data_IF_851045243355
#
_entry.id   IF_851045243355
#
_cell.length_a   1.000
_cell.length_b   1.000
_cell.length_c   1.000
_cell.angle_alpha   90.00
_cell.angle_beta   90.00
_cell.angle_gamma   90.00
#
_symmetry.space_group_name_H-M   'P 1'
#
loop_
_entity.id
_entity.type
_entity.pdbx_description
1 polymer ?
#
# COMPACT_ATOMS: atom_id res chain seq x y z
N UNK A 1 41.19 -7.52 6.53
CA UNK A 1 40.25 -7.81 5.67
C UNK A 1 39.14 -8.41 5.98
N UNK A 2 38.83 -9.37 7.05
CA UNK A 2 37.49 -9.19 7.27
C UNK A 2 36.94 -7.84 7.73
N UNK A 3 37.33 -7.06 8.81
CA UNK A 3 36.82 -5.85 9.53
C UNK A 3 36.22 -5.22 8.65
N UNK A 4 37.32 -5.01 7.55
CA UNK A 4 37.31 -4.16 6.56
C UNK A 4 35.70 -4.10 5.59
N UNK A 5 35.63 -5.41 5.43
CA UNK A 5 34.55 -6.11 4.62
C UNK A 5 33.40 -5.64 5.22
N UNK A 6 32.88 -6.00 6.59
CA UNK A 6 31.88 -6.06 7.58
C UNK A 6 31.65 -4.55 7.64
N UNK A 7 32.44 -3.85 7.21
CA UNK A 7 32.38 -1.84 7.89
C UNK A 7 31.79 -1.18 6.73
N UNK A 8 32.27 -2.26 5.71
CA UNK A 8 31.73 -1.63 3.97
C UNK A 8 30.13 -2.52 4.38
N UNK A 9 29.82 -3.46 4.58
CA UNK A 9 28.55 -4.02 4.81
C UNK A 9 27.87 -3.30 5.10
N UNK A 10 28.14 -3.17 6.58
CA UNK A 10 27.24 -1.84 7.67
C UNK A 10 27.33 -0.36 6.93
N UNK A 11 27.75 0.21 5.93
CA UNK A 11 27.88 1.40 5.44
C UNK A 11 26.91 0.96 4.53
N UNK A 12 27.08 0.32 3.63
CA UNK A 12 26.05 0.26 2.51
C UNK A 12 24.15 0.01 3.68
N UNK A 13 24.38 -0.60 3.97
CA UNK A 13 22.85 -1.45 4.48
C UNK A 13 22.22 0.04 5.54
N UNK A 14 23.34 0.68 5.85
CA UNK A 14 22.44 2.41 6.81
C UNK A 14 22.24 2.66 5.26
N UNK A 15 23.16 3.25 3.96
CA UNK A 15 22.57 3.77 2.94
C UNK A 15 21.00 3.44 2.66
N UNK A 16 21.02 1.57 1.74
CA UNK A 16 19.85 1.16 1.73
C UNK A 16 18.82 1.56 2.51
N UNK A 17 18.81 1.57 4.31
CA UNK A 17 17.34 1.74 5.05
C UNK A 17 17.53 3.31 4.93
N UNK A 18 18.76 3.93 5.12
CA UNK A 18 17.86 5.38 4.79
C UNK A 18 17.50 5.69 3.75
N UNK A 19 17.66 4.95 2.19
CA UNK A 19 16.62 5.93 0.82
C UNK A 19 15.52 5.36 1.41
N UNK A 20 14.74 3.87 1.94
CA UNK A 20 13.57 3.55 1.96
C UNK A 20 12.83 4.51 3.22
N UNK A 21 13.73 4.72 4.29
CA UNK A 21 12.93 6.00 5.49
C UNK A 21 12.90 7.12 4.78
N UNK A 22 13.34 7.78 3.83
CA UNK A 22 13.00 9.39 3.11
C UNK A 22 11.73 8.71 3.04
N UNK A 23 11.82 7.92 2.65
CA UNK A 23 10.09 7.72 1.76
C UNK A 23 8.93 7.43 3.28
N UNK A 24 9.26 7.48 4.28
CA UNK A 24 8.71 6.77 5.46
C UNK A 24 7.40 7.14 5.31
N UNK A 25 6.32 6.42 4.97
CA UNK A 25 4.97 7.10 5.84
C UNK A 25 4.39 7.33 7.37
N UNK A 26 4.43 8.19 8.15
CA UNK A 26 4.39 8.65 9.28
C UNK A 26 3.39 9.13 9.78
N UNK A 27 2.64 8.87 10.91
CA UNK A 27 1.87 9.41 12.11
C UNK A 27 2.87 10.55 12.55
N UNK A 28 1.92 11.79 13.32
CA UNK A 28 2.31 12.96 13.86
C UNK A 28 2.02 12.30 15.23
N UNK A 29 3.03 12.15 15.77
CA UNK A 29 3.18 11.64 17.42
C UNK A 29 3.71 9.86 17.55
N UNK A 30 4.11 9.70 16.09
CA UNK A 30 4.28 8.10 16.14
C UNK A 30 5.67 7.91 17.14
N UNK A 31 6.48 8.75 17.38
CA UNK A 31 7.73 8.51 17.76
C UNK A 31 8.95 8.62 17.32
N UNK A 32 8.78 8.67 15.79
CA UNK A 32 9.50 8.95 14.94
C UNK A 32 10.30 10.84 14.60
N UNK A 33 11.43 11.16 14.54
CA UNK A 33 12.17 12.36 14.44
C UNK A 33 12.75 12.90 13.55
N UNK A 34 13.38 13.85 12.88
CA UNK A 34 14.11 14.22 11.77
C UNK A 34 13.42 13.53 9.93
N UNK A 35 13.94 14.05 9.36
CA UNK A 35 13.41 13.14 8.23
C UNK A 35 13.72 11.77 8.07
N UNK A 36 15.24 11.29 8.30
CA UNK A 36 15.09 10.07 8.95
C UNK A 36 15.04 9.70 10.15
N UNK A 37 14.41 8.95 10.49
CA UNK A 37 14.54 8.10 12.52
C UNK A 37 15.62 7.53 12.48
N UNK A 38 16.32 7.88 13.25
CA UNK A 38 17.96 7.11 13.29
C UNK A 38 17.11 5.70 14.29
N UNK A 39 16.18 5.72 14.76
CA UNK A 39 15.81 4.56 15.67
C UNK A 39 15.44 3.68 15.05
N UNK A 40 14.55 4.14 13.74
CA UNK A 40 13.99 2.87 12.56
C UNK A 40 15.03 2.47 12.09
N UNK A 41 16.01 2.99 11.71
CA UNK A 41 17.31 3.25 10.82
C UNK A 41 17.98 2.09 11.34
N UNK A 42 18.62 2.14 12.84
CA UNK A 42 19.37 1.29 13.79
C UNK A 42 18.56 -0.14 13.62
N UNK A 43 17.16 0.00 13.87
CA UNK A 43 16.10 -1.32 13.62
C UNK A 43 16.21 -2.01 13.39
N UNK A 44 16.13 -1.88 11.60
CA UNK A 44 15.93 -2.19 10.45
C UNK A 44 17.36 -2.68 9.44
N UNK A 45 18.17 -2.06 9.63
CA UNK A 45 19.66 -1.87 9.32
C UNK A 45 20.03 -3.78 9.85
N UNK A 46 19.70 -4.30 10.85
CA UNK A 46 20.68 -5.58 10.46
C UNK A 46 20.09 -6.82 9.71
N UNK A 47 18.64 -6.35 9.54
CA UNK A 47 17.80 -7.41 8.26
C UNK A 47 18.41 -7.35 7.04
N UNK A 48 18.82 -6.08 6.60
CA UNK A 48 19.36 -5.49 5.51
C UNK A 48 20.66 -5.93 5.35
N UNK A 49 22.01 -6.04 6.56
CA UNK A 49 23.10 -6.20 6.75
C UNK A 49 23.20 -7.35 6.27
N UNK A 50 22.35 -8.42 6.97
CA UNK A 50 22.44 -9.76 7.33
C UNK A 50 22.21 -10.32 5.60
N UNK A 51 21.13 -9.71 5.35
CA UNK A 51 21.25 -10.56 3.39
C UNK A 51 22.50 -10.10 2.85
N UNK A 52 22.67 -8.60 3.39
CA UNK A 52 24.44 -8.26 2.10
C UNK A 52 25.23 -9.38 2.78
N UNK A 53 25.79 -9.63 3.95
CA UNK A 53 26.39 -10.69 4.60
C UNK A 53 26.37 -12.39 3.59
N UNK A 54 25.15 -12.17 3.88
CA UNK A 54 24.77 -13.67 2.50
C UNK A 54 25.39 -13.56 1.50
N UNK A 55 25.39 -12.37 0.75
CA UNK A 55 25.27 -12.50 -0.87
C UNK A 55 23.61 -12.20 -1.23
N UNK A 56 23.05 -12.26 -0.80
CA UNK A 56 21.66 -12.14 -1.10
C UNK A 56 21.11 -11.08 -1.81
N UNK A 57 20.13 -11.10 -2.50
CA UNK A 57 19.52 -10.02 -2.81
C UNK A 57 18.35 -9.43 -1.63
N UNK A 58 17.85 -8.52 -1.29
CA UNK A 58 17.04 -7.72 -0.19
C UNK A 58 15.68 -8.23 -0.67
N UNK A 59 14.81 -8.77 0.27
CA UNK A 59 13.70 -9.31 -0.24
C UNK A 59 13.03 -8.16 0.90
N UNK A 60 11.62 -7.32 -0.22
CA UNK A 60 10.86 -6.56 0.79
C UNK A 60 9.26 -6.80 0.22
N UNK A 61 8.62 -7.80 1.37
CA UNK A 61 7.42 -7.58 0.87
C UNK A 61 6.43 -6.18 1.47
N UNK A 62 5.16 -6.16 0.26
CA UNK A 62 4.29 -5.06 0.10
C UNK A 62 3.25 -5.18 0.37
N UNK A 63 2.25 -5.47 0.94
CA UNK A 63 0.70 -5.63 0.98
C UNK A 63 -0.04 -4.15 0.57
N UNK A 64 -0.18 -4.15 -0.61
CA UNK A 64 -0.91 -3.02 -1.48
C UNK A 64 -1.53 -3.88 -2.53
N UNK A 65 -2.05 -3.08 -3.58
CA UNK A 65 -2.51 -2.98 -4.70
C UNK A 65 -3.46 -4.08 -4.52
N UNK A 66 -4.87 -4.00 -3.90
CA UNK A 66 -5.67 -5.59 -3.74
C UNK A 66 -6.90 -5.15 -4.56
N UNK A 67 -7.03 -4.28 -5.09
CA UNK A 67 -8.14 -3.89 -6.31
C UNK A 67 -8.89 -2.21 -5.87
N UNK A 68 -9.12 -1.75 -7.02
CA UNK A 68 -9.69 -0.44 -7.05
C UNK A 68 -11.00 -0.28 -6.08
N UNK A 69 -11.13 0.90 -5.11
CA UNK A 69 -12.61 1.45 -4.72
C UNK A 69 -13.91 1.10 -5.16
N UNK A 70 -14.74 0.10 -4.28
CA UNK A 70 -15.65 0.84 -5.51
C UNK A 70 -16.80 1.36 -5.34
N UNK A 71 -16.31 2.58 -4.41
CA UNK A 71 -16.86 3.94 -4.70
C UNK A 71 -16.67 4.96 -6.32
N UNK A 72 -17.07 4.97 -6.73
CA UNK A 72 -16.99 5.95 -8.52
C UNK A 72 -16.75 6.99 -7.83
N UNK A 73 -16.92 7.69 -6.81
CA UNK A 73 -16.80 8.67 -6.43
C UNK A 73 -15.09 9.41 -6.40
N UNK A 74 -14.29 7.64 -6.29
CA UNK A 74 -12.82 7.76 -5.51
C UNK A 74 -11.79 7.41 -6.75
N UNK A 75 -12.47 6.69 -7.62
CA UNK A 75 -12.17 6.43 -8.90
C UNK A 75 -12.26 6.61 -10.37
N UNK A 76 -11.25 5.95 -11.44
CA UNK A 76 -11.90 6.18 -12.67
C UNK A 76 -12.54 4.57 -12.73
N UNK A 77 -12.03 3.39 -12.74
CA UNK A 77 -12.44 2.60 -13.03
C UNK A 77 -12.44 1.10 -11.98
N UNK A 78 -12.63 0.57 -11.94
CA UNK A 78 -12.49 -1.01 -11.66
C UNK A 78 -10.58 -1.17 -11.80
N UNK A 79 -10.45 -1.18 -12.55
CA UNK A 79 -8.74 -1.55 -13.40
C UNK A 79 -7.76 -0.59 -12.93
N UNK A 80 -6.20 -0.46 -12.35
CA UNK A 80 -5.44 0.21 -12.60
C UNK A 80 -5.64 1.17 -13.44
N UNK A 81 -5.20 2.13 -12.89
CA UNK A 81 -4.66 3.64 -13.80
C UNK A 81 -3.35 4.23 -13.55
N UNK A 82 -3.22 5.51 -13.88
CA UNK A 82 -2.05 6.63 -13.76
C UNK A 82 -1.28 6.19 -12.55
N UNK A 83 -2.28 6.09 -11.59
CA UNK A 83 -2.08 6.25 -10.26
C UNK A 83 -0.88 4.79 -9.47
N UNK A 84 -1.80 3.57 -10.00
CA UNK A 84 -1.22 2.70 -10.00
C UNK A 84 0.11 2.59 -10.74
N UNK A 85 0.39 3.19 -12.04
CA UNK A 85 1.78 3.09 -12.58
C UNK A 85 2.55 3.58 -12.29
N UNK A 86 2.50 4.96 -11.67
CA UNK A 86 3.23 6.22 -11.12
C UNK A 86 4.04 5.27 -9.45
N UNK A 87 3.13 4.54 -9.05
CA UNK A 87 3.55 3.90 -7.68
C UNK A 87 4.22 2.56 -7.88
N UNK A 88 4.40 1.77 -9.23
CA UNK A 88 5.07 0.67 -9.79
C UNK A 88 6.40 1.72 -10.03
N UNK A 89 6.34 2.52 -10.41
CA UNK A 89 7.70 3.06 -11.07
C UNK A 89 8.15 3.58 -9.88
N UNK A 90 7.65 4.24 -8.89
CA UNK A 90 8.33 4.87 -7.99
C UNK A 90 9.10 3.26 -6.62
N UNK A 91 8.30 2.18 -6.34
CA UNK A 91 8.76 1.56 -6.36
C UNK A 91 10.05 0.55 -6.90
N UNK A 92 10.05 0.38 -8.18
CA UNK A 92 10.96 -0.27 -9.26
C UNK A 92 12.27 0.72 -9.20
N UNK A 93 12.38 2.33 -9.16
CA UNK A 93 13.04 3.25 -8.56
C UNK A 93 14.01 3.29 -7.33
N UNK A 94 13.26 2.88 -6.55
CA UNK A 94 13.50 2.39 -5.08
C UNK A 94 14.51 1.10 -5.00
N UNK A 95 14.41 0.55 -5.92
CA UNK A 95 14.83 -1.18 -6.14
C UNK A 95 15.93 -0.67 -6.97
N UNK A 96 16.61 -0.01 -8.26
CA UNK A 96 17.64 0.62 -9.23
C UNK A 96 18.49 1.11 -7.92
N UNK A 97 17.96 1.72 -7.22
CA UNK A 97 18.90 2.93 -6.15
C UNK A 97 19.44 1.88 -5.24
N UNK A 98 18.96 1.13 -4.97
CA UNK A 98 19.37 -0.44 -4.02
C UNK A 98 21.10 -0.82 -4.69
N UNK A 99 20.21 -1.22 -6.13
CA UNK A 99 21.23 -2.04 -7.07
C UNK A 99 22.54 -1.13 -6.94
N UNK A 100 22.31 0.13 -7.53
CA UNK A 100 23.42 1.24 -7.37
C UNK A 100 24.83 1.14 -6.17
N UNK A 101 23.63 1.15 -4.80
CA UNK A 101 24.75 0.41 -3.85
C UNK A 101 25.37 -0.95 -3.38
N UNK A 102 24.29 -1.99 -3.70
CA UNK A 102 24.64 -3.54 -3.83
C UNK A 102 24.18 -4.19 -4.66
N UNK A 103 25.20 -4.88 -5.53
CA UNK A 103 25.27 -5.06 -6.55
C UNK A 103 24.23 -6.39 -7.12
N UNK A 104 24.12 -7.35 -5.85
CA UNK A 104 22.65 -8.16 -5.87
C UNK A 104 21.15 -7.92 -5.75
N UNK A 105 21.39 -6.57 -5.38
CA UNK A 105 20.29 -5.24 -5.76
C UNK A 105 18.99 -5.80 -4.27
N UNK A 106 17.72 -5.19 -4.87
CA UNK A 106 16.38 -5.58 -3.88
C UNK A 106 15.18 -5.89 -5.24
N UNK A 107 14.74 -6.51 -4.15
CA UNK A 107 13.05 -7.19 -4.82
C UNK A 107 12.10 -6.71 -3.98
N UNK A 108 10.73 -6.57 -4.84
CA UNK A 108 9.51 -5.72 -3.73
C UNK A 108 8.74 -7.05 -4.39
N UNK A 109 8.16 -7.70 -3.53
CA UNK A 109 6.66 -8.72 -3.65
C UNK A 109 6.13 -7.85 -2.94
N UNK A 110 5.01 -7.56 -4.03
CA UNK A 110 3.77 -6.83 -4.12
C UNK A 110 2.42 -8.19 -3.81
N UNK A 111 2.43 -8.21 -1.92
CA UNK A 111 1.31 -9.09 -1.50
C UNK A 111 -0.63 -8.69 -1.75
N UNK A 112 -0.51 -9.04 -2.99
CA UNK A 112 -1.72 -8.50 -3.12
C UNK A 112 -3.08 -9.43 -2.41
N UNK A 113 -4.13 -8.22 -1.40
CA UNK A 113 -4.66 -8.75 -0.09
C UNK A 113 -6.05 -8.19 -0.98
N UNK A 114 -6.37 -8.31 -1.98
CA UNK A 114 -7.59 -8.08 -2.84
C UNK A 114 -8.48 -9.43 -2.43
N UNK A 115 -7.95 -10.74 -2.50
CA UNK A 115 -8.92 -11.82 -2.64
C UNK A 115 -8.69 -11.95 -1.03
N UNK A 116 -8.15 -11.25 -0.14
CA UNK A 116 -8.51 -11.82 1.61
C UNK A 116 -9.84 -10.54 2.02
N UNK A 117 -9.52 -9.80 1.05
CA UNK A 117 -10.77 -8.27 1.66
C UNK A 117 -12.33 -8.12 0.72
N UNK A 118 -11.81 -8.64 -0.64
CA UNK A 118 -13.00 -8.43 -1.61
C UNK A 118 -14.39 -8.49 -0.99
N UNK A 119 -14.95 -9.56 -0.58
CA UNK A 119 -15.88 -9.62 0.41
C UNK A 119 -16.85 -9.03 1.47
N UNK A 120 -15.79 -8.33 2.12
CA UNK A 120 -16.55 -7.93 2.65
C UNK A 120 -16.03 -5.99 2.73
N UNK A 121 -15.64 -5.64 1.54
CA UNK A 121 -15.69 -4.45 0.83
C UNK A 121 -16.49 -4.61 -0.25
N UNK A 122 -17.35 -5.49 -0.73
CA UNK A 122 -18.08 -5.25 -1.74
C UNK A 122 -17.67 -5.42 -3.10
N UNK A 123 -16.46 -6.08 -3.33
CA UNK A 123 -16.38 -6.25 -4.74
C UNK A 123 -15.83 -7.83 -4.83
N UNK A 124 -16.26 -7.58 -6.23
CA UNK A 124 -16.55 -8.84 -7.04
C UNK A 124 -15.01 -9.76 -6.86
N UNK A 125 -14.87 -11.30 -7.09
CA UNK A 125 -13.67 -11.92 -6.71
C UNK A 125 -13.45 -11.60 -8.52
N UNK A 126 -14.10 -11.98 -9.20
CA UNK A 126 -13.48 -11.45 -11.35
C UNK A 126 -12.82 -9.89 -11.19
N UNK A 127 -13.68 -8.85 -10.50
CA UNK A 127 -12.56 -7.42 -10.14
C UNK A 127 -11.19 -7.71 -9.73
N UNK A 128 -11.30 -8.63 -8.74
CA UNK A 128 -9.98 -8.33 -8.22
C UNK A 128 -8.58 -9.60 -9.12
N UNK A 129 -9.10 -10.47 -10.15
CA UNK A 129 -8.41 -11.22 -10.85
C UNK A 129 -8.40 -10.54 -11.95
N UNK A 130 -9.23 -9.24 -12.28
CA UNK A 130 -8.73 -8.88 -13.41
C UNK A 130 -7.75 -7.72 -12.96
N UNK A 131 -7.77 -7.46 -11.46
CA UNK A 131 -7.31 -6.31 -11.38
C UNK A 131 -5.65 -6.66 -11.33
N UNK A 132 -5.51 -7.58 -10.42
CA UNK A 132 -4.24 -8.05 -10.57
C UNK A 132 -2.87 -8.52 -11.58
N UNK A 133 -3.93 -9.05 -12.86
CA UNK A 133 -3.55 -9.54 -13.91
C UNK A 133 -3.46 -7.96 -14.69
N UNK A 134 -4.08 -6.91 -14.51
CA UNK A 134 -3.98 -6.01 -15.06
C UNK A 134 -2.43 -4.91 -14.42
N UNK A 135 -2.40 -5.73 -13.22
CA UNK A 135 -1.13 -4.94 -12.30
C UNK A 135 0.00 -5.83 -12.97
N UNK A 136 0.29 -7.26 -13.40
CA UNK A 136 1.48 -7.56 -13.76
C UNK A 136 1.07 -7.36 -15.29
N UNK A 137 0.46 -7.37 -16.01
CA UNK A 137 0.49 -6.43 -17.77
C UNK A 137 1.31 -5.16 -17.34
N UNK A 138 0.73 -4.45 -16.31
CA UNK A 138 1.71 -2.72 -16.01
C UNK A 138 3.04 -2.54 -15.91
N UNK A 139 3.31 -3.86 -14.63
CA UNK A 139 4.49 -4.02 -14.59
C UNK A 139 5.57 -4.57 -15.70
N UNK A 140 5.15 -5.41 -16.55
CA UNK A 140 5.56 -5.68 -17.56
C UNK A 140 5.99 -4.94 -18.48
N UNK A 141 4.72 -3.74 -19.12
CA UNK A 141 4.91 -2.87 -19.47
C UNK A 141 5.83 -1.27 -19.04
N UNK A 142 5.85 -1.28 -18.27
CA UNK A 142 7.09 -0.34 -17.58
C UNK A 142 8.61 -0.74 -17.11
N UNK A 143 8.36 -2.17 -17.90
CA UNK A 143 9.80 -3.29 -17.78
C UNK A 143 10.34 -2.86 -16.10
N UNK A 144 9.37 -2.94 -15.07
CA UNK A 144 9.89 -2.90 -13.95
C UNK A 144 10.31 -4.40 -13.37
N UNK A 145 11.67 -4.62 -13.69
CA UNK A 145 11.94 -6.07 -13.41
C UNK A 145 12.58 -6.44 -12.32
N UNK A 146 12.54 -5.62 -11.06
CA UNK A 146 12.53 -5.61 -9.46
C UNK A 146 11.14 -6.06 -8.82
N UNK A 147 10.16 -5.76 -9.71
CA UNK A 147 8.71 -5.94 -8.64
C UNK A 147 8.44 -7.68 -9.44
N UNK A 148 7.48 -8.18 -8.19
CA UNK A 148 6.70 -8.88 -8.70
C UNK A 148 5.53 -9.24 -7.89
N UNK A 149 4.32 -10.20 -8.13
CA UNK A 149 3.00 -10.06 -7.12
C UNK A 149 3.25 -11.51 -6.33
N UNK A 150 2.55 -11.83 -5.29
CA UNK A 150 2.36 -12.63 -4.61
C UNK A 150 0.47 -12.68 -4.20
N UNK A 151 -0.39 -13.69 -4.24
CA UNK A 151 -1.80 -13.89 -4.57
C UNK A 151 -2.07 -14.67 -2.93
N UNK A 152 -3.01 -14.85 -2.85
CA UNK A 152 -4.07 -15.52 -1.64
C UNK A 152 -3.70 -17.18 -2.69
N UNK A 153 -4.60 -16.64 -3.80
CA UNK A 153 -4.32 -17.64 -4.73
C UNK A 153 -3.28 -18.43 -5.17
N UNK A 154 -1.76 -17.93 -4.78
CA UNK A 154 -0.60 -19.20 -4.95
C UNK A 154 -0.64 -19.95 -4.07
N UNK A 155 -1.31 -19.81 -2.87
CA UNK A 155 -0.98 -20.59 -1.36
C UNK A 155 -1.62 -22.02 -1.47
N UNK A 156 -2.44 -21.90 -2.26
CA UNK A 156 -3.54 -23.43 -2.54
C UNK A 156 -4.25 -23.10 -4.05
N UNK A 157 -3.03 -23.59 -4.93
CA UNK A 157 -3.64 -23.48 -6.35
C UNK A 157 -4.88 -24.56 -6.29
N UNK A 158 -5.76 -23.80 -7.38
CA UNK A 158 -7.08 -24.43 -7.42
C UNK A 158 -8.15 -25.04 -6.62
N UNK A 159 -7.50 -24.14 -5.38
CA UNK A 159 -8.68 -23.66 -4.63
C UNK A 159 -9.98 -22.74 -5.09
N UNK A 160 -11.12 -22.80 -4.44
CA UNK A 160 -12.25 -21.67 -4.85
C UNK A 160 -12.22 -20.48 -3.67
N UNK A 161 -12.39 -19.06 -4.02
CA UNK A 161 -11.48 -17.57 -3.32
C UNK A 161 -12.40 -17.85 -1.93
N UNK A 162 -13.66 -18.71 -2.20
CA UNK A 162 -14.28 -18.29 -0.57
C UNK A 162 -13.60 -19.74 0.30
N UNK A 163 -12.95 -20.94 -0.14
CA UNK A 163 -12.16 -21.37 0.51
C UNK A 163 -10.60 -20.79 0.63
N UNK A 164 -10.03 -20.62 -0.28
CA UNK A 164 -8.87 -19.42 0.12
C UNK A 164 -8.88 -18.69 0.82
N UNK A 165 -10.00 -17.97 1.58
CA UNK A 165 -10.28 -17.33 2.86
C UNK A 165 -10.49 -17.31 4.01
N UNK A 166 -11.13 -18.81 3.37
CA UNK A 166 -11.33 -19.78 4.73
C UNK A 166 -10.30 -20.16 5.62
N UNK A 167 -9.72 -20.63 4.95
CA UNK A 167 -8.20 -21.51 5.35
C UNK A 167 -7.03 -20.30 5.40
N UNK A 168 -7.02 -19.34 4.98
CA UNK A 168 -6.26 -17.98 5.47
C UNK A 168 -6.50 -17.96 6.61
N UNK A 169 -7.65 -17.90 7.42
CA UNK A 169 -8.57 -17.81 8.61
C UNK A 169 -8.34 -18.80 9.57
N UNK A 170 -8.08 -19.58 9.05
CA UNK A 170 -8.07 -21.19 9.90
C UNK A 170 -6.78 -21.51 10.73
N UNK A 171 -6.97 -20.75 12.03
CA UNK A 171 -6.06 -20.96 12.45
C UNK A 171 -4.96 -19.91 12.60
N UNK A 172 -5.42 -18.53 12.02
CA UNK A 172 -4.30 -17.10 11.70
C UNK A 172 -5.40 -16.13 12.15
N UNK A 173 -4.34 -15.08 12.96
CA UNK A 173 -5.23 -14.16 13.00
C UNK A 173 -6.54 -14.25 14.32
N UNK A 174 -6.90 -13.05 14.84
CA UNK A 174 -8.05 -13.24 16.40
C UNK A 174 -8.98 -13.38 15.70
N UNK A 175 -9.68 -13.95 16.73
CA UNK A 175 -11.14 -14.17 16.76
C UNK A 175 -11.88 -13.05 17.21
N UNK A 176 -13.06 -12.62 16.55
CA UNK A 176 -13.91 -11.29 16.66
C UNK A 176 -14.17 -10.93 17.85
N UNK A 177 -14.01 -11.97 18.90
CA UNK A 177 -14.46 -11.66 20.02
C UNK A 177 -13.06 -11.12 20.90
N UNK A 178 -12.44 -11.52 20.81
CA UNK A 178 -11.04 -11.33 21.02
C UNK A 178 -10.88 -9.60 20.58
N UNK A 179 -10.84 -9.39 19.17
CA UNK A 179 -10.95 -7.60 18.25
C UNK A 179 -11.60 -6.99 19.43
N UNK A 180 -13.21 -7.60 19.59
CA UNK A 180 -14.26 -6.42 20.75
C UNK A 180 -13.58 -6.37 21.77
N UNK A 181 -12.73 -7.23 22.83
CA UNK A 181 -12.57 -7.09 23.86
C UNK A 181 -11.11 -5.72 23.80
N UNK A 182 -10.63 -6.44 22.92
CA UNK A 182 -8.94 -5.76 22.48
C UNK A 182 -9.43 -3.78 22.79
N UNK A 183 -10.49 -3.53 21.62
CA UNK A 183 -11.13 -2.23 20.81
C UNK A 183 -11.38 -1.83 22.59
N UNK A 184 -12.39 -2.50 23.28
CA UNK A 184 -12.71 -2.38 24.43
C UNK A 184 -11.57 -1.49 25.60
N UNK A 185 -10.98 -2.20 25.52
CA UNK A 185 -9.75 -1.79 26.33
C UNK A 185 -8.83 -0.75 25.60
N UNK A 186 -8.84 0.40 24.94
CA UNK A 186 -8.49 1.33 24.47
C UNK A 186 -7.15 1.13 24.09
N UNK A 187 -6.35 2.47 23.99
CA UNK A 187 -5.26 2.05 23.04
C UNK A 187 -5.51 2.17 22.00
N UNK A 188 -3.94 1.86 20.80
CA UNK A 188 -4.10 2.28 19.36
C UNK A 188 -5.19 0.96 18.38
N UNK A 189 -6.05 -0.01 19.33
CA UNK A 189 -6.11 -0.60 18.11
C UNK A 189 -7.69 -0.42 18.31
N UNK A 190 -8.38 0.85 19.31
CA UNK A 190 -9.55 1.91 19.19
C UNK A 190 -9.13 2.93 17.43
N UNK A 191 -7.72 3.42 17.36
CA UNK A 191 -7.47 4.24 16.58
C UNK A 191 -7.76 3.18 15.20
N UNK A 192 -6.88 1.96 15.18
CA UNK A 192 -6.86 1.39 13.78
C UNK A 192 -8.35 0.93 13.70
N UNK A 193 -9.15 0.74 14.27
CA UNK A 193 -10.70 0.51 14.18
C UNK A 193 -11.63 1.51 13.72
N UNK A 194 -11.44 2.65 14.36
CA UNK A 194 -11.80 3.53 13.65
C UNK A 194 -11.79 4.33 12.71
N UNK A 195 -10.23 3.98 11.93
CA UNK A 195 -9.64 4.14 10.23
C UNK A 195 -10.63 3.49 9.68
N UNK A 196 -10.21 2.12 9.89
CA UNK A 196 -10.85 0.84 8.94
C UNK A 196 -12.25 1.53 8.81
N UNK A 197 -13.06 1.46 10.00
CA UNK A 197 -14.41 2.08 9.67
C UNK A 197 -14.38 3.25 9.03
N UNK A 198 -14.05 4.27 9.18
CA UNK A 198 -14.05 5.51 8.35
C UNK A 198 -13.89 5.03 6.97
N UNK A 199 -12.58 4.31 6.51
CA UNK A 199 -12.27 4.12 5.62
C UNK A 199 -13.26 3.25 4.63
N UNK A 200 -14.15 2.67 5.15
CA UNK A 200 -14.71 1.22 4.86
C UNK A 200 -16.38 1.97 4.48
N UNK A 201 -16.63 3.39 5.59
CA UNK A 201 -17.70 3.71 4.82
C UNK A 201 -17.43 5.05 3.76
N UNK A 202 -16.25 5.35 3.63
CA UNK A 202 -16.03 5.91 2.64
C UNK A 202 -16.04 5.01 1.26
N UNK A 203 -16.04 4.23 1.42
CA UNK A 203 -15.27 2.95 -0.36
C UNK A 203 -17.35 2.60 -0.63
N UNK A 204 -17.62 2.26 1.14
CA UNK A 204 -19.46 1.47 0.78
C UNK A 204 -20.37 2.77 1.01
N UNK A 205 -20.20 4.24 0.51
CA UNK A 205 -21.16 5.36 0.30
C UNK A 205 -21.00 5.15 -0.80
N UNK A 206 -21.54 4.25 -1.87
CA UNK A 206 -21.80 4.07 -3.59
C UNK A 206 -23.23 4.90 -3.71
N UNK A 207 -23.28 5.09 -4.58
CA UNK A 207 -24.78 5.89 -5.69
C UNK A 207 -25.81 5.08 -4.97
N UNK A 208 -25.32 3.51 -5.41
CA UNK A 208 -26.56 2.51 -5.64
C UNK A 208 -26.89 2.18 -3.86
N UNK A 209 -26.18 3.08 -2.94
CA UNK A 209 -26.77 2.63 -1.45
C UNK A 209 -27.74 3.31 -1.33
N UNK A 210 -29.19 2.62 -0.82
CA UNK A 210 -30.43 3.67 -0.89
C UNK A 210 -30.46 3.56 0.79
N UNK A 211 -29.86 3.13 1.85
CA UNK A 211 -29.98 3.14 3.11
C UNK A 211 -29.47 4.12 3.72
N UNK A 212 -30.12 4.40 5.43
CA UNK A 212 -29.35 5.72 5.88
C UNK A 212 -27.75 5.54 6.16
N UNK A 213 -27.24 6.63 6.21
CA UNK A 213 -25.93 7.03 6.28
C UNK A 213 -25.69 6.17 7.85
N UNK A 214 -26.33 6.23 9.42
CA UNK A 214 -26.02 5.52 10.02
C UNK A 214 -26.51 4.24 10.29
N UNK A 215 -27.16 3.29 9.36
CA UNK A 215 -27.22 2.08 8.96
C UNK A 215 -25.91 1.72 8.60
N UNK A 216 -25.60 2.59 7.25
CA UNK A 216 -24.11 1.93 6.86
C UNK A 216 -22.79 2.14 7.70
N UNK A 217 -22.90 3.43 8.99
CA UNK A 217 -21.72 3.31 9.79
C UNK A 217 -22.00 2.22 10.55
N UNK A 218 -22.90 1.20 11.03
CA UNK A 218 -23.53 0.51 11.70
C UNK A 218 -22.75 -1.49 10.69
N UNK A 219 -22.80 -1.13 9.67
CA UNK A 219 -22.36 -2.20 9.54
C UNK A 219 -21.20 -2.04 9.27
N UNK A 220 -20.12 -1.26 8.21
CA UNK A 220 -19.07 -1.04 8.26
C UNK A 220 -18.20 -0.62 9.96
N UNK A 221 -18.92 -0.72 10.70
CA UNK A 221 -17.97 -0.83 12.33
C UNK A 221 -18.38 -2.96 12.66
N UNK A 222 -19.23 -3.25 12.16
CA UNK A 222 -19.19 -4.59 11.77
C UNK A 222 -18.02 -5.50 11.39
N UNK A 223 -18.35 -4.86 9.76
CA UNK A 223 -17.09 -5.48 8.62
C UNK A 223 -15.75 -5.11 9.61
N UNK A 224 -15.41 -4.09 9.83
CA UNK A 224 -14.32 -3.37 10.18
C UNK A 224 -13.33 -4.51 11.11
N UNK A 225 -14.12 -5.26 12.15
CA UNK A 225 -13.42 -6.27 13.00
C UNK A 225 -12.92 -7.45 12.09
N UNK A 226 -13.96 -7.82 11.05
CA UNK A 226 -13.78 -8.71 9.76
C UNK A 226 -11.70 -8.70 8.98
N UNK A 227 -11.91 -7.31 8.83
CA UNK A 227 -10.51 -6.67 7.93
C UNK A 227 -9.74 -6.33 8.74
N UNK A 228 -9.68 -6.01 10.12
CA UNK A 228 -8.54 -6.32 11.04
C UNK A 228 -8.19 -7.55 11.40
N UNK A 229 -9.35 -8.95 11.74
CA UNK A 229 -8.64 -9.88 12.01
C UNK A 229 -8.32 -10.67 10.28
N UNK A 230 -8.29 -10.43 9.30
CA UNK A 230 -8.14 -11.03 7.96
C UNK A 230 -6.71 -10.39 7.93
N UNK A 231 -6.40 -8.95 7.69
CA UNK A 231 -4.98 -8.20 7.86
C UNK A 231 -4.20 -9.12 9.10
N UNK A 232 -4.77 -9.45 10.03
CA UNK A 232 -3.69 -9.98 11.07
C UNK A 232 -3.18 -11.22 10.31
N UNK A 233 -4.33 -11.89 10.11
CA UNK A 233 -4.09 -13.33 9.33
C UNK A 233 -3.38 -13.36 8.20
N UNK A 234 -3.12 -12.52 7.29
CA UNK A 234 -2.40 -12.39 6.13
C UNK A 234 -1.29 -11.70 6.63
N UNK A 235 -0.81 -10.99 7.94
CA UNK A 235 0.72 -10.47 8.03
C UNK A 235 1.34 -11.89 8.78
N UNK A 236 0.38 -13.08 9.45
CA UNK A 236 0.84 -14.07 9.77
C UNK A 236 1.58 -15.00 8.86
N UNK A 237 0.24 -15.35 7.80
CA UNK A 237 0.79 -15.91 6.74
C UNK A 237 1.97 -15.75 6.07
N UNK A 238 1.97 -14.13 5.60
CA UNK A 238 3.63 -13.85 4.72
C UNK A 238 4.40 -13.71 6.06
N UNK A 239 4.94 -13.54 7.47
CA UNK A 239 5.57 -13.79 8.21
C UNK A 239 6.20 -15.67 8.08
N UNK A 240 5.24 -16.35 8.14
CA UNK A 240 5.60 -17.77 7.65
C UNK A 240 6.25 -17.83 6.27
N UNK A 241 5.89 -17.44 5.24
CA UNK A 241 6.38 -18.15 4.21
C UNK A 241 7.43 -17.20 3.69
N UNK A 242 8.17 -15.69 4.40
CA UNK A 242 9.11 -15.47 3.90
C UNK A 242 9.24 -14.53 5.15
N UNK A 243 10.05 -15.52 6.37
CA UNK A 243 10.36 -15.01 7.48
C UNK A 243 11.76 -13.83 7.59
N UNK A 244 12.69 -13.88 6.46
CA UNK A 244 13.21 -13.02 6.05
C UNK A 244 13.76 -11.70 5.40
N UNK A 245 11.90 -11.81 4.53
CA UNK A 245 12.00 -10.56 4.07
C UNK A 245 11.63 -9.10 5.15
N UNK A 246 12.33 -8.01 4.20
CA UNK A 246 12.10 -6.47 5.29
C UNK A 246 10.57 -5.93 4.40
N UNK A 247 9.55 -5.57 5.81
CA UNK A 247 8.33 -6.05 6.05
C UNK A 247 7.83 -4.27 5.57
N UNK A 248 7.73 -4.16 4.52
CA UNK A 248 6.10 -2.74 4.01
C UNK A 248 5.79 -2.50 4.46
N UNK A 249 4.21 -1.60 4.63
CA UNK A 249 3.33 -1.25 4.87
C UNK A 249 2.80 -0.12 4.12
N UNK A 250 1.94 0.11 3.98
CA UNK A 250 0.79 1.05 3.23
C UNK A 250 0.23 1.90 4.08
N UNK A 251 0.13 1.83 5.64
CA UNK A 251 0.15 2.26 6.48
C UNK A 251 1.09 3.02 7.10
N UNK A 252 0.74 4.05 7.85
CA UNK A 252 1.90 4.55 9.09
C UNK A 252 2.08 3.79 10.64
N UNK A 253 3.25 3.16 10.79
CA UNK A 253 3.96 2.77 11.37
C UNK A 253 4.07 3.08 12.77
N UNK A 254 4.00 2.65 14.07
CA UNK A 254 4.87 3.45 14.67
C UNK A 254 6.56 2.95 14.87
N UNK A 255 6.97 4.30 15.99
CA UNK A 255 8.77 3.85 15.28
C UNK A 255 9.64 2.53 15.86
N UNK A 256 10.44 2.10 15.48
CA UNK A 256 11.36 0.82 15.70
C UNK A 256 10.07 -0.14 15.50
N UNK A 257 8.69 -0.71 15.08
CA UNK A 257 8.25 -1.67 14.39
C UNK A 257 9.06 -2.86 13.44
N UNK A 258 8.41 -3.57 13.44
CA UNK A 258 8.82 -4.87 11.86
C UNK A 258 8.38 -4.25 10.85
N UNK A 259 7.65 -3.75 10.93
CA UNK A 259 6.93 -2.64 9.63
C UNK A 259 7.66 -1.58 9.32
N UNK A 260 7.99 -1.27 7.83
CA UNK A 260 8.02 0.14 7.30
C UNK A 260 7.02 0.83 6.61
N UNK A 261 6.14 1.78 7.20
CA UNK A 261 5.10 2.46 6.26
C UNK A 261 5.72 3.39 5.19
N UNK A 262 5.19 2.77 4.24
CA UNK A 262 5.98 3.48 3.03
C UNK A 262 4.75 4.35 2.01
N UNK A 263 5.44 5.49 1.70
CA UNK A 263 4.36 6.26 0.40
C UNK A 263 5.01 5.97 -0.89
N UNK A 264 3.61 5.59 -1.68
CA UNK A 264 3.36 5.27 -2.83
C UNK A 264 3.13 6.51 -3.66
N UNK A 265 3.44 7.74 -3.19
CA UNK A 265 2.76 8.68 -4.27
C UNK A 265 3.09 10.39 -3.42
N UNK A 266 3.55 11.14 -3.81
CA UNK A 266 3.36 12.51 -3.41
C UNK A 266 1.83 13.03 -3.32
N UNK A 267 1.70 13.21 -1.77
CA UNK A 267 -0.10 13.07 -1.56
C UNK A 267 0.06 14.07 -0.42
N UNK A 268 -0.89 14.76 -0.57
CA UNK A 268 -1.00 15.99 1.28
C UNK A 268 -1.51 14.64 1.58
N UNK A 269 -2.47 13.87 1.65
CA UNK A 269 -3.41 13.21 2.60
C UNK A 269 -2.37 11.90 2.55
N UNK A 270 -1.58 11.74 3.76
CA UNK A 270 -1.11 10.84 3.55
C UNK A 270 -1.82 9.47 4.38
N UNK A 271 -3.27 9.31 4.35
CA UNK A 271 -4.10 8.14 4.15
C UNK A 271 -4.24 7.85 2.41
N UNK A 272 -4.13 8.38 1.50
CA UNK A 272 -4.72 8.17 0.08
C UNK A 272 -3.58 7.31 -0.41
N UNK A 273 -3.91 6.21 -1.27
CA UNK A 273 -3.45 5.56 -1.90
C UNK A 273 -3.91 5.09 -3.47
N UNK A 274 -2.85 4.69 -4.42
CA UNK A 274 -3.42 4.32 -5.91
C UNK A 274 -4.93 3.93 -5.84
N UNK A 275 -5.17 2.95 -5.29
CA UNK A 275 -6.37 2.31 -5.38
C UNK A 275 -7.73 3.06 -5.01
N UNK A 276 -7.84 4.19 -3.92
CA UNK A 276 -8.69 4.63 -3.32
C UNK A 276 -8.62 6.04 -4.52
N UNK A 277 -8.17 6.31 -5.10
CA UNK A 277 -7.79 7.81 -5.90
C UNK A 277 -7.77 7.48 -7.29
N UNK A 278 -7.01 8.78 -8.00
CA UNK A 278 -6.60 9.21 -9.39
C UNK A 278 -5.19 9.76 -9.44
N UNK A 279 -4.35 9.87 -10.12
CA UNK A 279 -3.66 10.88 -10.30
C UNK A 279 -4.45 11.56 -11.15
N UNK A 280 -3.64 12.98 -10.67
CA UNK A 280 -3.58 14.50 -11.08
C UNK A 280 -2.30 15.15 -11.37
N UNK A 281 -2.30 15.20 -12.82
CA UNK A 281 -1.46 16.35 -13.21
C UNK A 281 -0.99 17.59 -12.64
N UNK A 282 -0.37 18.15 -11.88
CA UNK A 282 -1.06 19.42 -11.23
C UNK A 282 0.18 20.60 -12.20
N UNK A 283 0.89 20.17 -13.33
CA UNK A 283 1.95 20.70 -14.23
C UNK A 283 3.08 19.87 -14.10
N UNK A 284 4.14 20.47 -15.29
CA UNK A 284 5.11 20.35 -15.44
C UNK A 284 5.92 18.95 -15.25
N UNK A 285 4.76 18.04 -15.43
CA UNK A 285 5.24 16.61 -14.79
C UNK A 285 4.84 15.84 -13.90
N UNK A 286 4.79 16.94 -12.72
CA UNK A 286 4.13 16.50 -11.18
C UNK A 286 2.86 16.35 -11.12
N UNK A 287 2.57 14.97 -10.11
CA UNK A 287 1.54 14.63 -9.78
C UNK A 287 0.81 14.23 -8.33
N UNK A 288 0.01 14.50 -8.06
CA UNK A 288 -0.68 14.07 -6.78
C UNK A 288 -1.30 12.87 -7.08
N UNK A 289 -2.21 12.45 -5.64
CA UNK A 289 -3.54 11.70 -5.59
C UNK A 289 -4.24 12.19 -5.46
N UNK A 290 -5.97 12.50 -6.45
CA UNK A 290 -6.87 12.78 -5.46
C UNK A 290 -8.30 12.08 -5.78
N UNK A 291 -9.51 12.14 -4.76
CA UNK A 291 -10.69 11.48 -5.06
C UNK A 291 -10.94 11.76 -6.38
N UNK A 292 -11.66 11.01 -7.52
CA UNK A 292 -12.53 11.46 -8.64
C UNK A 292 -12.84 12.79 -8.75
N UNK A 293 -13.82 12.81 -7.60
CA UNK A 293 -14.88 13.73 -7.24
C UNK A 293 -14.04 14.94 -6.87
N UNK A 294 -13.31 15.09 -6.23
CA UNK A 294 -12.57 16.24 -5.80
C UNK A 294 -11.48 16.49 -7.60
N UNK A 295 -11.06 15.95 -7.70
CA UNK A 295 -10.40 16.36 -9.28
C UNK A 295 -11.47 17.05 -10.36
N UNK A 296 -12.89 16.24 -10.10
CA UNK A 296 -14.05 16.88 -10.79
C UNK A 296 -14.15 18.20 -10.46
N UNK A 297 -14.27 18.63 -9.48
CA UNK A 297 -14.86 19.46 -8.44
C UNK A 297 -13.83 20.49 -8.59
N UNK A 298 -12.37 20.11 -8.68
CA UNK A 298 -11.20 20.91 -9.42
C UNK A 298 -11.09 21.49 -10.76
N UNK A 299 -12.13 21.40 -11.24
CA UNK A 299 -12.11 21.26 -12.87
C UNK A 299 -10.83 20.82 -13.83
N UNK A 300 -10.74 19.64 -13.40
CA UNK A 300 -9.68 18.78 -13.43
C UNK A 300 -10.05 17.60 -14.97
N UNK A 301 -9.55 18.27 -16.43
CA UNK A 301 -9.65 17.45 -17.52
C UNK A 301 -9.07 16.35 -17.64
N UNK A 302 -9.99 15.34 -17.82
CA UNK A 302 -9.70 13.48 -17.67
C UNK A 302 -9.02 13.45 -19.67
N UNK A 303 -7.75 12.32 -19.16
CA UNK A 303 -6.78 12.39 -19.70
C UNK A 303 -7.37 10.40 -20.14
N UNK A 304 -7.58 10.66 -21.52
CA UNK A 304 -7.36 8.59 -21.78
C UNK A 304 -5.70 8.38 -22.48
N UNK A 305 -5.82 7.18 -21.91
CA UNK A 305 -4.10 6.32 -22.29
C UNK A 305 -4.58 4.99 -22.68
N UNK A 306 -4.75 4.86 -23.60
CA UNK A 306 -4.63 3.22 -24.40
C UNK A 306 -6.18 3.36 -24.10
N UNK A 307 -7.20 4.03 -24.94
CA UNK A 307 -8.49 3.72 -24.30
C UNK A 307 -8.86 3.84 -23.42
N UNK A 308 -8.47 3.83 -22.39
CA UNK A 308 -9.31 4.12 -21.37
C UNK A 308 -9.27 5.10 -20.05
N UNK A 309 -9.56 5.52 -19.56
CA UNK A 309 -9.41 6.77 -18.33
C UNK A 309 -8.10 6.59 -17.56
N UNK A 310 -7.35 7.23 -17.56
CA UNK A 310 -6.09 7.42 -17.01
C UNK A 310 -5.60 8.43 -16.04
N UNK A 311 -5.92 9.77 -16.08
CA UNK A 311 -5.79 10.24 -15.19
C UNK A 311 -6.40 11.86 -15.21
N UNK A 312 -6.20 12.66 -14.40
CA UNK A 312 -6.77 14.28 -14.21
C UNK A 312 -5.80 15.03 -14.78
N UNK A 313 -6.16 16.47 -15.62
CA UNK A 313 -4.96 17.39 -15.59
C UNK A 313 -5.48 18.57 -15.12
N UNK A 314 -4.94 19.24 -13.99
CA UNK A 314 -5.47 20.60 -13.45
C UNK A 314 -5.68 21.47 -14.56
N UNK A 315 -6.56 22.65 -14.61
CA UNK A 315 -5.95 24.17 -15.34
C UNK A 315 -4.77 24.85 -14.66
N UNK A 316 -3.83 25.00 -15.53
CA UNK A 316 -3.11 25.99 -14.66
C UNK A 316 -3.80 27.50 -14.72
N UNK A 317 -3.51 27.39 -12.88
CA UNK A 317 -3.79 29.24 -12.60
C UNK A 317 -3.10 29.58 -13.50
N UNK A 318 -3.95 30.59 -14.18
CA UNK A 318 -3.50 31.67 -15.24
C UNK A 318 -2.96 32.51 -13.58
N UNK A 319 -1.61 32.77 -14.00
CA UNK A 319 -0.99 34.10 -13.53
C UNK A 319 -1.88 35.25 -13.51
N UNK A 320 -2.20 36.18 -12.89
CA UNK A 320 -2.69 37.25 -13.06
C UNK A 320 -1.61 37.62 -13.74
N UNK A 321 -1.67 38.45 -14.64
CA UNK A 321 -0.41 39.63 -15.45
C UNK A 321 -0.66 40.40 -13.80
N UNK A 322 0.80 41.25 -13.78
CA UNK A 322 0.52 42.61 -12.79
C UNK A 322 -0.22 43.46 -13.45
N UNK A 323 -1.17 43.99 -13.24
CA UNK A 323 -2.01 45.51 -14.14
C UNK A 323 -0.78 46.41 -14.03
N UNK A 324 -0.67 46.87 -15.48
CA UNK A 324 -0.50 48.09 -15.40
C UNK A 324 -0.07 49.29 -14.73
#
# INVERSE_FOLDING_TARGET
MFELATLDTELAAIEVIRDVLLHQRRLRGSGCTGRVCLRCLRHHRDAIAEAMARGRTIEFLLPAFPTKSPNPAKVLGPLPDMAEELALRFLESLCERIAEVYPPGARILICSDGRVFNDLIGVSDENVTRYVHEINRMIDRIGAAHLGQFTLDEVSPGAGHAQLRARLTAGRGPHPDELRAEVRQGGHMVQMYRGITRFMLEDLSVPEYTGSRAALQRHCRELAYGVIARSRAWDELLAELFPDAVRLSIHPQPCSTRKIGLLLADTPDVWLTPWHSTAVDTGDGLFTLMKRAEAEAAGGRLVTAHGRPSHFVLPRAHATAPTP
#
